data_IF_960848892337
#
_entry.id   IF_960848892337
#
_cell.length_a   1.000
_cell.length_b   1.000
_cell.length_c   1.000
_cell.angle_alpha   90.00
_cell.angle_beta   90.00
_cell.angle_gamma   90.00
#
_symmetry.space_group_name_H-M   'P 1'
#
loop_
_entity.id
_entity.type
_entity.pdbx_description
1 polymer ?
#
# COMPACT_ATOMS: atom_id res chain seq x y z
N UNK A 1 23.43 26.26 -5.47
CA UNK A 1 23.08 24.66 -5.44
C UNK A 1 24.22 23.83 -5.68
N UNK A 2 23.61 23.05 -4.52
CA UNK A 2 24.44 21.50 -4.06
C UNK A 2 24.14 20.85 -5.11
N UNK A 3 25.40 20.19 -6.31
CA UNK A 3 24.95 19.30 -7.50
C UNK A 3 24.76 17.87 -6.36
N UNK A 4 23.80 17.33 -6.37
CA UNK A 4 23.70 16.24 -6.03
C UNK A 4 24.43 15.17 -6.62
N UNK A 5 24.97 14.24 -6.44
CA UNK A 5 25.28 12.69 -7.10
C UNK A 5 24.63 12.38 -8.30
N UNK A 6 24.90 11.63 -9.35
CA UNK A 6 23.99 11.32 -10.25
C UNK A 6 23.65 9.90 -9.45
N UNK A 7 22.33 9.44 -9.68
CA UNK A 7 21.86 8.11 -9.37
C UNK A 7 21.55 7.43 -10.60
N UNK A 8 22.03 6.04 -11.11
CA UNK A 8 21.15 5.40 -12.35
C UNK A 8 20.79 4.45 -11.41
N UNK A 9 19.70 4.14 -12.46
CA UNK A 9 19.29 2.48 -12.12
C UNK A 9 20.30 1.40 -12.36
N UNK A 10 20.51 0.44 -11.16
CA UNK A 10 21.17 -1.00 -11.76
C UNK A 10 20.26 -2.00 -12.13
N UNK A 11 18.72 -1.98 -12.27
CA UNK A 11 17.98 -2.54 -12.76
C UNK A 11 17.62 -2.11 -14.05
N UNK A 12 17.00 -3.03 -14.99
CA UNK A 12 16.37 -2.64 -15.87
C UNK A 12 14.98 -1.82 -15.49
N UNK A 13 14.82 -0.79 -16.49
CA UNK A 13 13.50 0.03 -16.53
C UNK A 13 12.03 -1.03 -17.22
N UNK A 14 10.98 -0.97 -16.54
CA UNK A 14 10.06 -1.66 -16.80
C UNK A 14 8.85 -0.23 -17.34
N UNK A 15 8.88 -0.22 -18.94
CA UNK A 15 8.56 1.15 -19.42
C UNK A 15 6.55 1.15 -19.33
N UNK A 16 6.12 -0.08 -19.16
CA UNK A 16 4.98 -0.48 -18.88
C UNK A 16 4.11 -0.18 -17.25
N UNK A 17 5.37 -0.31 -16.37
CA UNK A 17 4.98 0.14 -14.99
C UNK A 17 5.19 1.88 -15.07
N UNK A 18 3.76 2.38 -14.56
CA UNK A 18 3.54 4.16 -14.91
C UNK A 18 3.14 4.08 -13.74
N UNK A 19 3.76 5.49 -13.36
CA UNK A 19 2.88 5.71 -12.43
C UNK A 19 1.39 6.58 -12.95
N UNK A 20 0.59 5.95 -12.31
CA UNK A 20 -1.12 6.10 -13.13
C UNK A 20 -1.29 7.92 -12.39
N UNK A 21 -1.18 8.79 -13.25
CA UNK A 21 -1.04 10.04 -12.74
C UNK A 21 -3.26 10.46 -13.61
N UNK A 22 -3.43 9.91 -13.95
CA UNK A 22 -4.69 10.01 -14.73
C UNK A 22 -5.85 8.81 -14.44
N UNK A 23 -7.01 9.11 -12.91
CA UNK A 23 -7.77 8.69 -12.47
C UNK A 23 -8.96 8.96 -13.55
N UNK A 24 -9.08 8.05 -14.76
CA UNK A 24 -10.05 8.65 -16.39
C UNK A 24 -11.55 8.71 -15.50
N UNK A 25 -11.83 9.27 -14.62
CA UNK A 25 -13.24 9.84 -14.21
C UNK A 25 -12.99 11.03 -13.80
N UNK A 26 -13.70 12.28 -14.49
CA UNK A 26 -13.90 13.45 -13.78
C UNK A 26 -15.18 13.34 -12.42
N UNK A 27 -14.89 14.34 -11.43
CA UNK A 27 -15.56 14.68 -10.49
C UNK A 27 -17.17 14.30 -10.53
N UNK A 28 -17.46 14.51 -11.65
CA UNK A 28 -18.66 14.82 -12.66
C UNK A 28 -19.25 13.08 -12.79
N UNK A 29 -18.19 12.33 -13.48
CA UNK A 29 -19.04 10.86 -13.63
C UNK A 29 -18.47 9.89 -12.40
N UNK A 30 -17.52 10.53 -11.21
CA UNK A 30 -17.17 9.89 -9.98
C UNK A 30 -19.22 9.76 -9.77
N UNK A 31 -19.28 11.24 -9.63
CA UNK A 31 -20.81 11.54 -9.11
C UNK A 31 -22.19 10.75 -9.30
N UNK A 32 -21.62 10.79 -10.73
CA UNK A 32 -22.49 9.98 -11.30
C UNK A 32 -23.07 8.60 -11.57
N UNK A 33 -22.16 8.00 -11.28
CA UNK A 33 -21.59 6.52 -11.03
C UNK A 33 -22.46 6.46 -9.64
N UNK A 34 -21.70 7.11 -8.72
CA UNK A 34 -22.59 7.33 -6.85
C UNK A 34 -24.26 7.46 -7.11
N UNK A 35 -24.50 8.16 -7.87
CA UNK A 35 -25.61 8.55 -8.19
C UNK A 35 -26.86 6.96 -8.59
N UNK A 36 -26.46 6.68 -9.61
CA UNK A 36 -26.69 5.54 -10.63
C UNK A 36 -27.18 4.54 -9.53
N UNK A 37 -26.26 4.00 -8.82
CA UNK A 37 -25.91 3.18 -8.00
C UNK A 37 -26.90 2.97 -7.06
N UNK A 38 -27.13 4.10 -6.15
CA UNK A 38 -27.77 4.47 -5.17
C UNK A 38 -29.05 4.45 -5.45
N UNK A 39 -29.59 4.67 -7.11
CA UNK A 39 -30.80 3.98 -7.58
C UNK A 39 -31.22 2.70 -7.81
N UNK A 40 -29.76 2.06 -7.73
CA UNK A 40 -29.73 0.76 -8.04
C UNK A 40 -29.72 -0.37 -6.77
N UNK A 41 -29.94 0.28 -5.24
CA UNK A 41 -29.77 -0.11 -4.07
C UNK A 41 -30.31 -1.56 -4.04
N UNK A 42 -31.37 -2.27 -5.08
CA UNK A 42 -31.89 -3.32 -5.05
C UNK A 42 -30.80 -4.26 -5.66
N UNK A 43 -30.11 -3.97 -6.91
CA UNK A 43 -29.21 -5.19 -7.26
C UNK A 43 -27.66 -4.83 -6.70
N UNK A 44 -27.37 -4.53 -5.12
CA UNK A 44 -25.98 -4.09 -4.59
C UNK A 44 -26.52 -5.20 -3.65
N UNK A 45 -25.64 -6.06 -3.92
CA UNK A 45 -25.43 -7.46 -2.68
C UNK A 45 -25.19 -6.64 -1.33
N UNK A 46 -25.90 -6.42 -0.69
CA UNK A 46 -25.64 -6.29 0.96
C UNK A 46 -24.92 -6.86 1.71
N UNK A 47 -24.13 -5.65 2.30
CA UNK A 47 -22.76 -6.45 3.03
C UNK A 47 -22.97 -6.83 3.38
N UNK A 48 -21.49 -8.05 4.60
CA UNK A 48 -22.32 -8.85 5.73
C UNK A 48 -22.79 -8.31 6.37
N UNK A 49 -23.56 -9.04 7.33
CA UNK A 49 -24.42 -8.46 8.92
C UNK A 49 -23.48 -8.15 9.75
N UNK A 50 -22.25 -9.12 9.99
CA UNK A 50 -21.05 -8.39 11.08
C UNK A 50 -19.31 -8.70 10.05
N UNK A 51 -19.87 -7.54 9.11
CA UNK A 51 -18.34 -7.61 8.42
C UNK A 51 -16.97 -6.87 9.61
N UNK A 52 -16.11 -7.57 9.04
CA UNK A 52 -14.46 -7.45 10.00
C UNK A 52 -13.35 -7.75 8.71
N UNK A 53 -12.36 -6.40 8.56
CA UNK A 53 -11.60 -6.90 8.31
C UNK A 53 -10.58 -7.95 8.03
N UNK A 54 -9.61 -8.28 7.70
CA UNK A 54 -8.32 -9.36 7.39
C UNK A 54 -7.49 -8.22 8.24
N UNK A 55 -6.83 -8.64 9.42
CA UNK A 55 -5.58 -7.41 10.29
C UNK A 55 -4.24 -7.94 9.09
N UNK A 56 -4.10 -6.27 9.08
CA UNK A 56 -3.04 -5.96 8.58
C UNK A 56 -1.37 -6.79 9.15
N UNK A 57 -1.70 -7.12 10.78
CA UNK A 57 -0.18 -7.63 11.01
C UNK A 57 -0.59 -9.10 12.17
N UNK A 58 -1.96 -9.18 12.65
CA UNK A 58 -2.08 -10.05 13.52
C UNK A 58 -2.40 -11.36 12.92
N UNK A 59 -2.30 -12.52 13.49
CA UNK A 59 -2.45 -13.98 12.78
C UNK A 59 -1.29 -14.28 11.57
N UNK A 60 -1.52 -15.70 11.23
CA UNK A 60 -0.19 -16.21 10.18
C UNK A 60 -0.68 -15.84 9.28
N UNK A 61 0.17 -15.34 8.14
CA UNK A 61 -0.30 -14.72 6.94
C UNK A 61 -0.82 -16.39 6.24
N UNK A 62 -1.54 -16.76 5.69
CA UNK A 62 -1.89 -17.60 4.96
C UNK A 62 -2.06 -17.74 3.57
N UNK A 63 -2.99 -16.70 2.61
CA UNK A 63 -2.76 -16.67 1.44
C UNK A 63 -2.96 -15.15 1.33
N UNK A 64 -2.09 -15.16 0.16
CA UNK A 64 -2.14 -13.83 -0.31
C UNK A 64 -2.42 -13.36 -1.80
N UNK A 65 -2.76 -12.58 -2.66
CA UNK A 65 -3.00 -11.97 -3.79
C UNK A 65 -1.40 -11.50 -4.18
N UNK A 66 -1.01 -11.82 -5.23
CA UNK A 66 -0.38 -10.97 -5.88
C UNK A 66 -0.89 -11.15 -7.23
N UNK A 67 -0.15 -9.66 -8.40
CA UNK A 67 -0.64 -9.12 -9.35
C UNK A 67 0.79 -9.31 -10.20
N UNK A 68 0.72 -10.11 -11.41
CA UNK A 68 1.50 -10.38 -12.54
C UNK A 68 0.80 -10.16 -13.89
N UNK A 69 0.86 -8.97 -14.08
CA UNK A 69 0.21 -8.34 -15.34
C UNK A 69 1.61 -9.00 -16.32
N UNK A 70 1.89 -8.57 -17.91
CA UNK A 70 2.24 -10.08 -18.47
C UNK A 70 3.09 -8.92 -18.69
N UNK A 71 3.34 -7.74 -18.63
CA UNK A 71 5.18 -6.50 -18.62
C UNK A 71 5.61 -6.74 -17.25
N UNK A 72 5.26 -7.80 -15.89
CA UNK A 72 5.80 -7.77 -14.94
C UNK A 72 6.79 -9.66 -15.42
N UNK A 73 6.23 -10.06 -16.68
CA UNK A 73 6.60 -11.35 -17.17
C UNK A 73 7.32 -11.28 -18.14
N UNK A 74 7.67 -10.14 -18.80
CA UNK A 74 8.23 -10.08 -20.01
C UNK A 74 9.58 -10.35 -19.79
N UNK A 75 10.57 -10.91 -20.53
CA UNK A 75 11.96 -11.29 -20.49
C UNK A 75 12.40 -11.35 -18.75
N UNK A 76 11.63 -12.71 -18.42
CA UNK A 76 11.51 -12.94 -16.70
C UNK A 76 13.28 -13.33 -16.19
N UNK A 77 14.04 -13.38 -16.90
CA UNK A 77 15.60 -13.60 -16.03
C UNK A 77 16.12 -12.27 -15.64
N UNK A 78 15.48 -11.01 -16.29
CA UNK A 78 16.34 -9.67 -16.11
C UNK A 78 15.35 -8.66 -15.51
N UNK A 79 13.92 -9.63 -15.46
CA UNK A 79 13.02 -8.56 -15.00
C UNK A 79 12.89 -8.11 -13.61
N UNK A 80 13.05 -7.10 -13.11
CA UNK A 80 12.97 -6.52 -11.56
C UNK A 80 11.70 -6.86 -10.87
N UNK A 81 10.91 -7.19 -11.56
CA UNK A 81 9.22 -7.14 -11.05
C UNK A 81 8.90 -8.56 -10.54
N UNK A 82 9.41 -9.33 -11.90
CA UNK A 82 9.46 -11.19 -11.47
C UNK A 82 10.13 -11.48 -10.46
N UNK A 83 11.12 -11.03 -10.56
CA UNK A 83 12.45 -11.34 -9.75
C UNK A 83 12.37 -11.21 -8.51
N UNK A 84 11.50 -10.11 -7.35
CA UNK A 84 11.88 -9.33 -6.51
C UNK A 84 10.14 -10.07 -6.12
N UNK A 85 8.86 -10.44 -6.94
CA UNK A 85 7.84 -11.05 -6.60
C UNK A 85 8.03 -12.34 -6.30
N UNK A 86 9.18 -13.15 -7.17
CA UNK A 86 9.68 -14.63 -7.23
C UNK A 86 10.41 -14.68 -5.17
N UNK A 87 10.97 -13.77 -5.20
CA UNK A 87 11.91 -13.57 -3.54
C UNK A 87 11.41 -13.72 -2.91
N UNK A 88 10.34 -12.54 -2.49
CA UNK A 88 8.98 -13.07 -2.02
C UNK A 88 8.34 -13.92 -1.48
N UNK A 89 8.15 -14.85 -2.84
CA UNK A 89 7.25 -16.03 -2.56
C UNK A 89 8.12 -16.77 -1.77
N UNK A 90 9.40 -16.74 -2.07
CA UNK A 90 10.95 -17.78 -1.44
C UNK A 90 10.66 -17.23 0.06
N UNK A 91 10.69 -15.98 0.47
CA UNK A 91 11.32 -15.44 1.66
C UNK A 91 10.19 -15.61 2.67
N UNK A 92 8.93 -15.98 2.45
CA UNK A 92 7.61 -16.11 3.38
C UNK A 92 7.52 -17.92 3.57
N UNK A 93 6.64 -18.05 4.38
CA UNK A 93 7.29 -19.26 5.19
C UNK A 93 6.07 -20.38 4.54
N UNK A 94 6.49 -21.52 4.86
CA UNK A 94 6.03 -22.59 3.54
C UNK A 94 4.63 -22.86 3.91
N UNK A 95 4.04 -22.05 5.07
CA UNK A 95 2.40 -22.26 5.19
C UNK A 95 2.09 -21.14 4.59
N UNK A 96 2.06 -20.18 3.79
CA UNK A 96 2.27 -18.87 3.38
C UNK A 96 1.44 -19.53 1.49
N UNK A 97 0.31 -19.20 1.21
CA UNK A 97 -0.23 -19.31 -0.39
C UNK A 97 0.08 -18.52 -0.74
N UNK A 98 -0.37 -18.69 -1.93
CA UNK A 98 -0.03 -17.77 -3.03
C UNK A 98 -1.65 -17.68 -4.15
N UNK A 99 -2.42 -16.66 -4.31
CA UNK A 99 -2.90 -16.57 -5.28
C UNK A 99 -2.37 -15.28 -6.39
N UNK A 100 -2.34 -16.08 -7.54
CA UNK A 100 -1.34 -15.20 -8.63
C UNK A 100 -2.46 -15.32 -9.82
N UNK A 101 -2.69 -13.75 -9.73
CA UNK A 101 -3.46 -13.14 -11.28
C UNK A 101 -2.46 -12.43 -12.25
N UNK A 102 -3.05 -13.27 -13.08
CA UNK A 102 -2.06 -13.13 -14.52
C UNK A 102 -2.71 -13.38 -16.18
N UNK A 103 -2.36 -12.35 -16.98
CA UNK A 103 -3.20 -12.51 -18.10
C UNK A 103 -3.03 -13.75 -19.03
N UNK A 104 -4.12 -14.68 -19.44
CA UNK A 104 -4.13 -15.58 -19.91
C UNK A 104 -2.69 -15.84 -21.16
N UNK A 105 -2.40 -14.73 -21.56
CA UNK A 105 -1.55 -15.50 -23.02
C UNK A 105 0.52 -15.14 -21.64
N UNK A 106 0.14 -15.25 -20.82
CA UNK A 106 1.46 -14.92 -19.93
C UNK A 106 0.81 -16.66 -19.18
N UNK A 107 0.10 -17.33 -18.34
CA UNK A 107 -0.31 -18.06 -17.59
C UNK A 107 0.49 -19.47 -18.20
N UNK A 108 1.15 -19.74 -19.30
CA UNK A 108 1.98 -21.29 -19.72
C UNK A 108 3.56 -21.02 -18.88
N UNK A 109 3.52 -19.47 -19.49
CA UNK A 109 5.00 -18.81 -18.99
C UNK A 109 5.03 -18.87 -17.36
N UNK A 110 4.40 -18.28 -16.48
CA UNK A 110 4.21 -18.01 -15.40
C UNK A 110 4.24 -19.90 -14.63
N UNK A 111 3.32 -20.60 -14.91
CA UNK A 111 3.20 -22.08 -14.84
C UNK A 111 4.56 -22.68 -15.04
N UNK A 112 5.57 -22.22 -16.17
CA UNK A 112 7.36 -23.09 -15.65
C UNK A 112 8.30 -22.59 -14.79
N UNK A 113 7.73 -21.14 -14.95
CA UNK A 113 8.65 -20.24 -13.58
C UNK A 113 8.41 -20.36 -12.18
N UNK A 114 7.19 -21.18 -12.02
CA UNK A 114 6.60 -21.68 -10.56
C UNK A 114 7.44 -22.96 -10.21
N UNK A 115 7.34 -23.89 -11.30
CA UNK A 115 7.95 -25.20 -11.51
C UNK A 115 9.45 -25.25 -11.49
N UNK A 116 10.04 -24.24 -11.89
CA UNK A 116 11.43 -24.04 -11.82
C UNK A 116 11.98 -23.51 -10.18
N UNK A 117 11.15 -22.73 -10.06
CA UNK A 117 11.26 -22.23 -8.48
C UNK A 117 10.46 -23.24 -7.46
N UNK A 118 9.97 -24.30 -7.83
CA UNK A 118 9.58 -25.37 -6.57
C UNK A 118 8.62 -24.76 -5.69
N UNK A 119 7.90 -23.77 -6.64
CA UNK A 119 6.18 -23.13 -5.89
C UNK A 119 5.22 -22.98 -6.39
N UNK A 120 5.37 -23.97 -7.45
CA UNK A 120 3.38 -25.10 -7.88
C UNK A 120 2.42 -25.50 -6.70
N UNK A 121 3.51 -25.95 -5.52
CA UNK A 121 2.62 -26.75 -4.40
C UNK A 121 1.54 -25.25 -3.94
N UNK A 122 2.07 -24.26 -3.45
CA UNK A 122 1.74 -22.87 -2.92
C UNK A 122 0.98 -22.12 -3.92
N UNK A 123 0.95 -22.05 -4.85
CA UNK A 123 0.72 -21.11 -5.82
C UNK A 123 -0.44 -21.39 -6.86
N UNK A 124 -1.60 -20.72 -6.58
CA UNK A 124 -2.78 -20.93 -7.75
C UNK A 124 -2.43 -19.64 -8.77
N UNK A 125 -2.94 -20.29 -10.02
CA UNK A 125 -2.67 -19.15 -11.29
C UNK A 125 -4.42 -18.54 -11.22
N UNK A 126 -4.59 -17.59 -11.06
CA UNK A 126 -6.05 -16.70 -11.68
C UNK A 126 -5.52 -16.32 -13.13
N UNK A 127 -6.15 -17.03 -14.00
CA UNK A 127 -5.88 -16.60 -15.99
C UNK A 127 -7.10 -15.25 -16.04
N UNK A 128 -6.36 -14.44 -16.42
CA UNK A 128 -7.52 -12.72 -16.29
C UNK A 128 -7.00 -13.01 -18.01
N UNK A 129 -8.68 -12.46 -18.76
CA UNK A 129 -8.51 -12.41 -20.13
C UNK A 129 -7.64 -11.21 -20.66
N UNK A 130 -7.15 -11.47 -21.63
CA UNK A 130 -5.77 -10.40 -21.93
C UNK A 130 -6.30 -9.00 -22.46
N UNK A 131 -7.60 -8.92 -22.71
CA UNK A 131 -8.61 -7.46 -22.66
C UNK A 131 -8.36 -6.56 -21.41
N UNK A 132 -8.26 -7.47 -20.43
CA UNK A 132 -8.64 -6.97 -18.65
C UNK A 132 -7.07 -6.71 -18.42
N UNK A 133 -7.13 -5.28 -18.79
CA UNK A 133 -5.71 -4.34 -17.95
C UNK A 133 -5.97 -4.73 -16.48
N UNK A 134 -4.75 -4.86 -15.62
CA UNK A 134 -4.72 -4.58 -14.33
C UNK A 134 -3.08 -4.53 -13.59
N UNK A 135 -2.82 -3.79 -13.00
CA UNK A 135 -1.34 -3.19 -11.93
C UNK A 135 -0.73 -4.41 -11.35
N UNK A 136 0.11 -4.23 -10.98
CA UNK A 136 1.12 -4.87 -9.56
C UNK A 136 0.38 -4.57 -8.75
N UNK A 137 -0.35 -3.61 -8.54
CA UNK A 137 -0.35 -3.38 -6.65
C UNK A 137 -1.88 -3.82 -6.38
N UNK A 138 -1.40 -5.39 -6.08
CA UNK A 138 -2.00 -5.59 -5.44
C UNK A 138 -3.21 -5.65 -4.14
N UNK A 139 -2.65 -4.44 -3.60
CA UNK A 139 -3.23 -4.04 -2.43
C UNK A 139 -4.39 -3.41 -2.10
N UNK A 140 -4.74 -2.11 -3.62
CA UNK A 140 -5.72 -0.87 -3.32
C UNK A 140 -6.71 -1.72 -3.88
N UNK A 141 -7.06 -2.45 -4.88
CA UNK A 141 -8.36 -2.58 -5.75
C UNK A 141 -9.47 -2.69 -5.15
N UNK A 142 -9.08 -3.69 -3.71
CA UNK A 142 -9.88 -4.45 -2.69
C UNK A 142 -9.84 -4.49 -1.61
N UNK A 143 -10.65 -4.45 -0.58
CA UNK A 143 -10.86 -5.07 1.16
C UNK A 143 -11.40 -6.45 0.92
N UNK A 144 -10.61 -7.01 2.10
CA UNK A 144 -10.76 -8.75 2.73
C UNK A 144 -11.34 -8.30 3.60
N UNK A 145 -12.50 -9.02 3.86
CA UNK A 145 -12.80 -9.50 5.17
C UNK A 145 -13.74 -10.69 5.51
N UNK A 146 -14.07 -10.97 6.83
CA UNK A 146 -14.86 -12.22 7.21
C UNK A 146 -16.06 -11.86 7.72
N UNK A 147 -17.66 -12.16 7.29
CA UNK A 147 -18.48 -12.29 8.26
C UNK A 147 -17.95 -12.72 9.47
N UNK A 148 -17.95 -12.40 10.63
CA UNK A 148 -17.88 -12.35 12.03
C UNK A 148 -18.98 -13.18 12.34
N UNK A 149 -20.12 -13.49 11.98
CA UNK A 149 -21.21 -13.80 12.19
C UNK A 149 -21.21 -15.67 11.91
N UNK A 150 -21.30 -15.69 10.24
CA UNK A 150 -20.73 -17.34 9.73
C UNK A 150 -19.86 -17.65 9.55
N UNK A 151 -18.95 -16.83 9.78
CA UNK A 151 -17.48 -17.51 9.07
C UNK A 151 -16.98 -17.05 8.02
N UNK A 152 -17.76 -16.70 6.81
CA UNK A 152 -17.81 -16.46 5.52
C UNK A 152 -16.55 -15.53 4.83
N UNK A 153 -15.66 -15.62 4.18
CA UNK A 153 -14.92 -14.60 3.70
C UNK A 153 -15.65 -13.82 2.19
N UNK A 154 -15.24 -12.45 2.26
CA UNK A 154 -15.93 -11.64 1.49
C UNK A 154 -14.32 -10.58 0.98
N UNK A 155 -14.70 -10.43 -0.52
CA UNK A 155 -13.96 -9.02 -0.75
C UNK A 155 -14.95 -7.87 -1.06
N UNK A 156 -14.50 -6.76 -0.90
CA UNK A 156 -15.37 -5.70 -1.10
C UNK A 156 -14.67 -4.31 -1.70
N UNK A 157 -15.12 -4.29 -2.42
CA UNK A 157 -14.89 -3.27 -3.95
C UNK A 157 -15.29 -1.88 -3.12
N UNK A 158 -14.41 -0.72 -3.15
CA UNK A 158 -15.02 0.58 -3.29
C UNK A 158 -15.89 0.67 -4.13
N UNK A 159 -16.63 2.01 -4.48
CA UNK A 159 -17.81 2.33 -5.14
C UNK A 159 -17.20 2.56 -6.44
N UNK A 160 -15.93 3.41 -6.62
CA UNK A 160 -15.22 3.86 -7.48
C UNK A 160 -13.86 3.14 -7.48
N UNK A 161 -13.58 2.19 -7.98
CA UNK A 161 -12.04 2.43 -8.00
C UNK A 161 -12.21 1.85 -9.28
N UNK A 162 -11.74 2.90 -10.12
CA UNK A 162 -11.11 3.52 -11.47
C UNK A 162 -9.75 3.17 -12.40
N UNK A 163 -8.91 2.28 -11.50
CA UNK A 163 -7.72 2.34 -11.77
C UNK A 163 -7.79 0.86 -12.97
N UNK A 164 -7.33 1.22 -14.31
CA UNK A 164 -7.34 0.27 -14.49
C UNK A 164 -8.65 -0.67 -15.12
N UNK A 165 -8.75 -1.92 -15.29
CA UNK A 165 -9.75 -2.87 -15.29
C UNK A 165 -9.44 -3.24 -13.88
N UNK A 166 -9.02 -3.32 -12.97
CA UNK A 166 -8.84 -4.19 -11.88
C UNK A 166 -9.98 -3.95 -11.13
N UNK A 167 -11.23 -3.78 -11.17
CA UNK A 167 -12.60 -3.81 -10.87
C UNK A 167 -12.81 -5.05 -11.31
N UNK A 168 -12.52 -5.08 -12.49
CA UNK A 168 -13.16 -6.49 -12.95
C UNK A 168 -11.99 -7.72 -12.08
N UNK A 169 -10.99 -7.48 -11.67
CA UNK A 169 -10.03 -8.36 -11.42
C UNK A 169 -10.32 -8.77 -9.63
N UNK A 170 -11.77 -8.20 -9.09
CA UNK A 170 -12.38 -8.55 -7.99
C UNK A 170 -13.45 -9.60 -7.79
N UNK A 171 -14.12 -9.54 -8.97
CA UNK A 171 -15.40 -10.73 -9.38
C UNK A 171 -14.37 -11.98 -9.70
N UNK A 172 -13.60 -11.86 -10.75
CA UNK A 172 -12.61 -12.94 -10.70
C UNK A 172 -12.01 -14.02 -9.82
N UNK A 173 -11.51 -13.00 -9.01
CA UNK A 173 -10.72 -13.32 -7.61
C UNK A 173 -11.52 -13.68 -6.92
N UNK A 174 -12.89 -13.50 -6.26
CA UNK A 174 -14.03 -13.77 -5.50
C UNK A 174 -14.47 -14.97 -6.19
N UNK A 175 -14.46 -15.43 -7.28
CA UNK A 175 -15.09 -16.60 -7.90
C UNK A 175 -14.02 -17.73 -7.78
N UNK A 176 -12.43 -17.43 -8.26
CA UNK A 176 -11.34 -18.18 -7.80
C UNK A 176 -10.99 -18.53 -6.63
N UNK A 177 -11.35 -18.07 -5.53
CA UNK A 177 -11.07 -18.35 -4.01
C UNK A 177 -12.25 -18.56 -3.46
N UNK A 178 -13.57 -18.64 -4.10
CA UNK A 178 -15.19 -18.83 -3.42
C UNK A 178 -15.53 -18.23 -2.15
N UNK A 179 -15.13 -16.54 -2.74
CA UNK A 179 -15.45 -15.72 -1.88
C UNK A 179 -16.46 -15.23 -1.82
N UNK A 180 -17.57 -14.50 -1.10
CA UNK A 180 -18.51 -13.41 -1.69
C UNK A 180 -18.03 -12.37 -1.99
N UNK A 181 -18.74 -11.83 -3.06
CA UNK A 181 -18.30 -10.14 -3.56
C UNK A 181 -19.57 -9.22 -2.79
N UNK A 182 -19.34 -8.09 -2.55
CA UNK A 182 -20.10 -6.97 -2.38
C UNK A 182 -19.35 -5.63 -2.70
N UNK A 183 -19.96 -4.81 -2.92
CA UNK A 183 -19.61 -3.08 -2.91
C UNK A 183 -19.99 -2.40 -1.99
N UNK A 184 -19.16 -1.45 -1.78
CA UNK A 184 -19.31 -0.31 -0.33
C UNK A 184 -19.73 1.15 -0.93
N UNK A 185 -20.12 1.67 -0.71
CA UNK A 185 -20.38 3.61 -1.26
C UNK A 185 -19.77 3.97 -0.88
N UNK A 186 -18.06 3.66 -0.92
CA UNK A 186 -17.28 4.76 -0.55
C UNK A 186 -16.14 4.71 -1.27
N UNK A 187 -14.92 5.76 -1.13
CA UNK A 187 -13.94 5.73 -1.78
C UNK A 187 -13.07 5.19 -0.80
N UNK A 188 -12.05 4.28 -1.48
CA UNK A 188 -11.17 3.68 -0.18
C UNK A 188 -9.88 2.77 -1.44
N UNK A 189 -9.11 2.94 -0.59
CA UNK A 189 -8.00 1.72 -1.24
C UNK A 189 -7.04 1.11 -0.11
N UNK A 190 -7.09 -0.32 -0.20
CA UNK A 190 -6.51 -0.84 1.02
C UNK A 190 -4.71 -0.45 0.93
N UNK A 191 -3.78 0.44 0.66
CA UNK A 191 -2.97 0.72 0.77
C UNK A 191 -3.32 1.79 2.23
N UNK A 192 -4.22 2.61 1.84
CA UNK A 192 -5.11 3.49 3.06
C UNK A 192 -5.79 2.70 4.43
N UNK A 193 -5.59 1.43 4.30
CA UNK A 193 -6.27 0.67 5.13
C UNK A 193 -5.34 0.17 6.22
N UNK A 194 -5.31 0.30 7.98
CA UNK A 194 -4.27 -0.71 8.36
C UNK A 194 -4.78 -1.37 9.53
N UNK A 195 -5.20 -2.54 9.57
CA UNK A 195 -5.90 -3.04 10.22
C UNK A 195 -5.07 -3.57 11.73
N UNK A 196 -5.14 -3.60 12.55
CA UNK A 196 -4.70 -4.00 14.00
C UNK A 196 -6.08 -4.86 14.50
N UNK A 197 -5.88 -5.41 16.25
CA UNK A 197 -6.66 -6.55 16.72
C UNK A 197 -7.81 -5.91 17.26
N UNK A 198 -8.09 -4.48 17.69
CA UNK A 198 -9.13 -4.21 18.34
C UNK A 198 -9.60 -2.48 17.67
N UNK A 199 -8.14 -1.86 16.90
CA UNK A 199 -8.67 -0.81 15.95
C UNK A 199 -8.53 -1.42 14.17
N UNK A 200 -8.60 -0.41 13.72
CA UNK A 200 -8.23 -0.08 12.52
C UNK A 200 -8.12 1.71 11.86
N UNK A 201 -6.81 1.51 11.13
CA UNK A 201 -6.69 3.04 10.40
C UNK A 201 -7.28 2.85 9.38
N UNK A 202 -7.73 4.55 8.66
CA UNK A 202 -8.06 4.90 7.62
C UNK A 202 -7.41 5.81 7.71
N UNK A 203 -6.61 6.53 6.24
CA UNK A 203 -5.97 7.98 5.67
C UNK A 203 -7.03 8.70 5.38
N UNK A 204 -7.07 9.72 5.85
CA UNK A 204 -7.53 10.86 6.42
C UNK A 204 -8.43 11.51 4.76
N UNK A 205 -7.86 11.22 3.60
CA UNK A 205 -7.89 11.84 2.39
C UNK A 205 -9.09 10.95 2.01
N UNK A 206 -9.34 9.66 2.37
CA UNK A 206 -10.46 9.19 1.65
C UNK A 206 -11.83 9.21 2.26
N UNK A 207 -12.17 9.50 3.52
CA UNK A 207 -13.13 10.07 3.95
C UNK A 207 -13.55 11.80 3.73
N UNK A 208 -12.38 12.16 3.08
CA UNK A 208 -12.54 13.54 2.64
C UNK A 208 -13.15 13.08 1.18
N UNK A 209 -12.39 12.76 0.17
CA UNK A 209 -13.18 11.91 -1.07
C UNK A 209 -14.41 11.50 -1.15
N UNK A 210 -14.55 10.75 -0.21
CA UNK A 210 -15.89 9.89 0.24
C UNK A 210 -16.98 10.61 0.38
N UNK A 211 -16.87 11.77 0.97
CA UNK A 211 -18.24 12.98 1.61
C UNK A 211 -17.62 13.94 0.45
N UNK A 212 -17.07 13.96 -0.81
CA UNK A 212 -17.03 14.87 -1.95
C UNK A 212 -17.89 14.08 -2.76
N UNK A 213 -17.83 12.89 -3.12
CA UNK A 213 -18.38 11.77 -4.09
C UNK A 213 -20.10 11.39 -3.70
N UNK A 214 -20.42 11.15 -2.42
CA UNK A 214 -21.45 10.43 -2.03
C UNK A 214 -22.13 11.90 -0.71
N UNK A 215 -21.09 12.81 -0.29
CA UNK A 215 -22.15 12.76 0.95
C UNK A 215 -23.25 13.87 1.25
N UNK A 216 -23.52 14.21 0.20
CA UNK A 216 -25.26 14.75 0.05
C UNK A 216 -26.05 14.03 -0.09
N UNK A 217 -25.33 12.22 -0.13
CA UNK A 217 -26.89 11.76 -0.59
C UNK A 217 -27.05 10.90 0.90
N UNK A 218 -25.78 10.85 1.88
CA UNK A 218 -25.71 10.11 3.11
C UNK A 218 -26.82 10.78 4.21
N UNK A 219 -27.80 9.89 4.41
CA UNK A 219 -28.58 10.52 5.87
C UNK A 219 -28.30 10.28 6.39
N UNK A 220 -28.63 11.87 7.22
CA UNK A 220 -28.21 12.02 8.14
C UNK A 220 -29.02 12.05 9.62
N UNK A 221 -28.59 11.61 10.58
CA UNK A 221 -28.95 11.66 12.00
C UNK A 221 -29.66 13.10 12.61
N UNK A 222 -30.33 13.08 13.37
CA UNK A 222 -30.51 14.53 13.75
C UNK A 222 -29.63 14.83 14.69
N UNK A 223 -28.43 15.95 14.92
CA UNK A 223 -27.55 16.87 15.51
C UNK A 223 -26.48 16.06 14.55
N UNK A 224 -26.22 14.85 13.97
CA UNK A 224 -24.90 14.33 13.07
C UNK A 224 -24.43 15.07 12.19
N UNK A 225 -23.02 15.17 11.75
CA UNK A 225 -22.43 15.81 10.96
C UNK A 225 -21.74 15.14 9.98
N UNK A 226 -22.29 15.65 8.74
CA UNK A 226 -21.40 14.93 7.67
C UNK A 226 -20.10 13.53 7.94
N UNK A 227 -19.14 14.42 8.54
CA UNK A 227 -18.02 13.73 8.78
C UNK A 227 -18.20 12.41 9.73
N UNK A 228 -19.30 12.66 10.52
CA UNK A 228 -19.67 11.70 11.70
C UNK A 228 -20.52 10.23 10.84
N UNK A 229 -21.32 10.71 9.93
CA UNK A 229 -22.23 9.79 9.09
C UNK A 229 -21.21 9.08 8.42
N UNK A 230 -20.29 9.53 6.91
CA UNK A 230 -19.31 9.02 6.40
C UNK A 230 -18.60 8.02 7.40
N UNK A 231 -18.34 8.51 8.62
CA UNK A 231 -17.59 7.65 9.38
C UNK A 231 -18.16 6.39 9.80
N UNK A 232 -19.45 6.49 9.86
CA UNK A 232 -20.14 5.47 10.71
C UNK A 232 -20.60 4.75 9.35
N UNK A 233 -20.18 5.49 7.86
CA UNK A 233 -20.07 4.32 6.49
C UNK A 233 -19.11 3.18 6.73
N UNK A 234 -18.33 3.57 6.75
CA UNK A 234 -17.29 3.01 6.65
C UNK A 234 -16.84 2.00 7.56
N UNK A 235 -17.23 2.43 8.82
CA UNK A 235 -17.60 1.17 10.26
C UNK A 235 -18.35 0.38 9.68
N UNK A 236 -19.63 0.52 9.09
CA UNK A 236 -20.93 -0.36 8.56
C UNK A 236 -20.48 -1.71 7.49
N UNK A 237 -19.50 -0.80 6.63
CA UNK A 237 -19.08 -1.69 5.39
C UNK A 237 -17.75 -2.85 5.60
N UNK A 238 -16.37 -1.37 6.55
CA UNK A 238 -15.54 -2.27 6.19
C UNK A 238 -14.95 -3.28 7.89
N UNK A 239 -15.65 -2.84 8.85
CA UNK A 239 -15.32 -3.42 10.07
C UNK A 239 -16.43 -2.96 11.31
N UNK A 240 -17.26 -3.55 11.73
CA UNK A 240 -18.51 -3.59 12.97
C UNK A 240 -17.82 -3.76 13.74
N UNK A 241 -16.87 -4.42 14.28
CA UNK A 241 -16.06 -4.23 16.08
C UNK A 241 -15.34 -4.04 15.97
N UNK A 242 -14.10 -2.91 15.72
CA UNK A 242 -12.89 -2.82 15.59
C UNK A 242 -12.89 -1.13 15.23
N UNK A 243 -12.06 -0.74 16.82
CA UNK A 243 -12.43 1.17 16.19
C UNK A 243 -12.03 2.12 15.37
N UNK A 244 -12.61 2.58 14.34
CA UNK A 244 -12.17 3.24 13.14
C UNK A 244 -11.51 4.61 13.88
N UNK A 245 -9.81 4.26 13.74
CA UNK A 245 -9.18 5.93 13.98
C UNK A 245 -8.98 6.10 12.54
N UNK A 246 -9.00 7.60 11.83
CA UNK A 246 -8.84 8.24 11.14
C UNK A 246 -7.35 8.87 10.97
N UNK A 247 -6.42 8.75 10.03
CA UNK A 247 -4.81 9.21 10.31
C UNK A 247 -4.71 10.42 9.29
N UNK A 248 -4.09 11.50 9.87
CA UNK A 248 -3.60 12.51 8.99
C UNK A 248 -3.01 13.60 9.47
N UNK A 249 -2.54 14.24 8.64
CA UNK A 249 -1.51 15.56 9.06
C UNK A 249 -2.72 16.50 9.54
N UNK A 250 -2.08 17.41 10.69
CA UNK A 250 -3.01 19.14 10.70
C UNK A 250 -1.96 19.64 10.69
N UNK A 251 -0.81 19.50 9.64
CA UNK A 251 -0.17 20.76 8.82
C UNK A 251 -0.35 20.59 7.74
N UNK A 252 -0.03 21.64 7.23
CA UNK A 252 -0.13 21.26 5.17
C UNK A 252 0.62 20.73 4.78
N UNK A 253 0.39 20.65 3.90
CA UNK A 253 1.48 18.93 2.90
C UNK A 253 1.19 19.86 1.67
N UNK A 254 2.68 20.08 1.14
CA UNK A 254 2.66 20.29 -0.37
C UNK A 254 2.05 19.15 -1.21
N UNK A 255 1.28 19.87 -2.50
CA UNK A 255 1.38 18.88 -3.62
C UNK A 255 2.20 18.39 -4.44
N UNK A 256 1.68 17.85 -5.63
CA UNK A 256 3.17 17.40 -6.42
C UNK A 256 4.24 18.62 -7.07
N UNK A 257 5.02 18.18 -7.38
CA UNK A 257 5.52 19.36 -7.85
C UNK A 257 6.59 19.27 -8.53
N UNK A 258 7.08 20.00 -9.70
CA UNK A 258 8.05 19.55 -10.43
C UNK A 258 8.39 20.91 -10.95
N UNK A 259 10.11 20.73 -10.97
CA UNK A 259 10.77 21.66 -11.30
C UNK A 259 11.78 21.49 -12.30
N UNK A 260 12.31 22.92 -13.14
CA UNK A 260 13.23 22.43 -14.65
C UNK A 260 14.54 22.84 -13.14
N UNK A 261 16.05 22.21 -14.15
CA UNK A 261 17.09 22.59 -13.46
C UNK A 261 18.15 21.98 -14.75
N UNK A 262 18.98 22.70 -14.83
CA UNK A 262 20.21 22.77 -15.53
C UNK A 262 21.12 21.74 -15.04
N UNK A 263 21.50 20.09 -15.71
CA UNK A 263 22.45 19.62 -15.65
C UNK A 263 23.10 18.88 -16.64
N UNK A 264 24.41 19.00 -16.97
CA UNK A 264 25.42 18.01 -18.32
C UNK A 264 24.84 18.77 -19.38
N UNK A 265 24.61 20.64 -19.27
CA UNK A 265 24.53 20.77 -20.30
C UNK A 265 22.84 20.74 -20.73
N UNK A 266 21.77 20.28 -20.25
CA UNK A 266 20.63 20.16 -20.76
C UNK A 266 20.11 20.08 -19.42
N UNK A 267 18.53 20.52 -20.22
CA UNK A 267 17.32 21.16 -19.12
C UNK A 267 17.06 19.76 -18.57
N UNK A 268 17.09 19.37 -17.11
CA UNK A 268 16.07 18.32 -16.54
C UNK A 268 14.97 18.90 -15.91
N UNK A 269 14.16 17.90 -15.32
CA UNK A 269 12.92 17.74 -14.54
C UNK A 269 13.22 17.69 -13.54
N UNK A 270 13.03 17.68 -12.52
CA UNK A 270 12.51 16.98 -11.06
C UNK A 270 11.31 17.02 -10.55
N UNK A 271 10.76 16.14 -9.81
CA UNK A 271 9.47 15.63 -9.20
C UNK A 271 9.66 15.31 -7.93
N UNK A 272 9.07 15.84 -7.09
CA UNK A 272 8.81 15.98 -5.67
C UNK A 272 7.44 15.27 -5.32
N UNK A 273 7.33 14.89 -4.23
CA UNK A 273 5.60 14.83 -3.88
C UNK A 273 5.21 13.85 -4.72
N UNK A 274 5.60 12.97 -4.84
CA UNK A 274 4.79 12.02 -6.29
C UNK A 274 2.97 11.45 -5.57
N UNK A 275 2.40 11.58 -6.45
CA UNK A 275 0.95 11.36 -6.08
C UNK A 275 0.29 12.41 -4.70
N UNK A 276 0.91 13.14 -4.41
CA UNK A 276 -0.07 14.36 -3.46
C UNK A 276 -0.26 15.12 -4.29
N UNK A 277 -1.69 15.52 -3.70
CA UNK A 277 -2.81 16.37 -4.64
C UNK A 277 -3.14 17.61 -3.75
N UNK A 278 -3.70 18.77 -4.61
CA UNK A 278 -4.25 19.71 -4.13
C UNK A 278 -5.14 19.41 -2.93
N UNK A 279 -5.07 19.84 -1.23
CA UNK A 279 -5.55 19.39 -0.32
C UNK A 279 -5.49 17.99 0.34
N UNK A 280 -4.21 17.72 -0.41
CA UNK A 280 -3.37 16.09 0.71
C UNK A 280 -3.16 16.41 2.04
N UNK A 281 -3.78 15.93 3.05
CA UNK A 281 -3.93 15.64 4.18
C UNK A 281 -3.31 14.41 4.95
N UNK A 282 -2.21 13.75 4.16
CA UNK A 282 -1.44 12.83 4.37
C UNK A 282 0.18 12.98 3.59
N UNK A 283 1.43 12.68 5.10
CA UNK A 283 2.44 12.85 3.77
C UNK A 283 2.40 12.56 2.63
N UNK A 284 2.17 11.15 2.18
CA UNK A 284 2.22 10.11 1.24
C UNK A 284 0.93 9.80 0.98
N UNK A 285 0.44 9.55 -0.04
CA UNK A 285 -0.78 8.87 -0.48
C UNK A 285 -1.74 7.94 0.00
N UNK A 286 -0.47 6.86 1.06
CA UNK A 286 -1.08 5.94 1.62
C UNK A 286 -0.28 5.89 3.22
N UNK A 287 -1.19 5.36 4.10
CA UNK A 287 -0.95 5.58 5.29
C UNK A 287 0.20 4.49 5.14
N UNK A 288 0.00 3.47 4.47
CA UNK A 288 1.18 2.06 4.99
C UNK A 288 2.62 2.45 4.37
N UNK A 289 2.70 3.04 4.03
CA UNK A 289 4.07 4.02 3.39
C UNK A 289 4.94 5.08 4.77
N UNK A 290 4.03 5.00 5.60
CA UNK A 290 4.66 5.62 6.75
C UNK A 290 4.62 5.49 8.13
N UNK A 291 3.20 4.52 7.84
CA UNK A 291 3.20 3.44 9.27
C UNK A 291 3.17 2.48 9.50
N UNK A 292 4.21 1.35 10.35
CA UNK A 292 3.37 0.07 10.33
C UNK A 292 3.20 -0.05 12.15
N UNK A 293 2.20 -1.05 12.01
CA UNK A 293 1.60 -1.84 13.47
C UNK A 293 2.70 -3.47 13.94
N UNK A 294 2.68 -2.66 15.54
CA UNK A 294 4.08 -3.37 16.36
C UNK A 294 3.41 -4.59 17.26
N UNK A 295 2.00 -4.57 16.96
CA UNK A 295 1.18 -5.52 18.26
C UNK A 295 1.27 -4.01 19.41
N UNK A 296 0.88 -5.31 20.92
CA UNK A 296 1.01 -4.42 22.02
C UNK A 296 2.16 -4.94 22.68
N UNK A 297 2.66 -4.04 23.80
CA UNK A 297 3.70 -4.17 24.72
C UNK A 297 3.34 -4.90 25.87
N UNK A 298 4.39 -5.35 26.63
CA UNK A 298 3.69 -5.98 28.48
C UNK A 298 2.68 -5.32 29.00
N UNK A 299 2.71 -3.50 28.74
CA UNK A 299 1.70 -3.12 29.17
C UNK A 299 -0.02 -3.19 28.61
N UNK A 300 0.45 -3.67 27.36
CA UNK A 300 -1.16 -3.70 27.07
C UNK A 300 -1.24 -2.69 25.84
N UNK A 301 0.03 -1.46 25.69
CA UNK A 301 -0.25 -0.19 24.97
C UNK A 301 -0.04 -0.81 23.41
N UNK A 302 -0.58 -0.41 22.38
CA UNK A 302 -0.24 -0.41 21.19
C UNK A 302 0.87 0.18 20.45
N UNK A 303 1.76 -0.79 20.02
CA UNK A 303 2.72 -0.05 19.35
C UNK A 303 3.01 0.20 17.79
N UNK A 304 3.45 1.55 17.53
CA UNK A 304 3.23 1.56 16.05
C UNK A 304 4.72 2.83 15.75
N UNK A 305 5.08 2.38 14.29
CA UNK A 305 6.18 2.73 13.76
C UNK A 305 6.06 3.70 13.07
N UNK A 306 6.63 4.73 12.77
CA UNK A 306 6.15 5.92 12.21
C UNK A 306 7.64 6.82 11.43
N UNK A 307 7.45 6.49 10.23
CA UNK A 307 8.57 7.73 9.21
C UNK A 307 9.43 8.32 9.74
N UNK A 308 10.91 8.66 9.78
CA UNK A 308 10.77 9.95 10.13
C UNK A 308 12.38 10.34 9.45
N UNK A 309 12.23 11.22 8.59
CA UNK A 309 13.63 11.53 7.16
C UNK A 309 14.59 12.35 7.93
N UNK A 310 14.29 12.72 9.16
CA UNK A 310 15.64 13.17 10.07
C UNK A 310 16.16 12.71 10.07
N UNK A 311 16.19 11.35 10.92
CA UNK A 311 16.81 10.18 11.70
C UNK A 311 17.57 9.24 10.77
N UNK A 312 16.84 9.48 9.36
CA UNK A 312 17.55 9.09 8.26
C UNK A 312 18.66 9.61 7.65
N UNK A 313 18.69 11.28 7.43
CA UNK A 313 19.40 12.13 6.88
C UNK A 313 20.85 11.56 8.16
N UNK A 314 20.29 12.09 9.45
CA UNK A 314 21.15 11.89 10.50
C UNK A 314 22.30 10.52 10.50
N UNK A 315 21.60 9.34 10.01
CA UNK A 315 22.18 7.99 9.89
C UNK A 315 22.81 7.94 8.40
N UNK A 316 22.27 8.61 7.67
CA UNK A 316 23.60 8.78 6.52
C UNK A 316 24.68 9.57 6.28
N UNK A 317 24.66 10.41 7.60
CA UNK A 317 25.42 11.51 7.25
C UNK A 317 25.40 12.74 6.82
N UNK A 318 23.79 13.15 5.77
CA UNK A 318 23.95 13.79 4.95
C UNK A 318 22.81 15.29 5.78
N UNK A 319 23.10 15.98 4.78
CA UNK A 319 22.06 17.45 5.09
C UNK A 319 20.82 16.58 5.01
N UNK A 320 19.64 16.90 5.85
CA UNK A 320 18.13 16.51 6.04
C UNK A 320 17.80 17.53 4.64
N UNK A 321 17.16 16.84 3.41
CA UNK A 321 17.08 17.32 2.18
C UNK A 321 15.61 18.03 2.73
N UNK A 322 15.35 19.31 2.28
CA UNK A 322 14.47 20.42 2.36
C UNK A 322 12.91 20.09 2.07
N UNK A 323 12.80 18.48 0.88
CA UNK A 323 11.78 18.42 0.84
C UNK A 323 11.10 16.90 1.60
N UNK A 324 11.97 16.82 2.84
CA UNK A 324 11.84 16.11 3.57
C UNK A 324 10.47 15.94 4.29
N UNK A 325 9.70 16.74 4.49
CA UNK A 325 8.46 16.72 5.21
C UNK A 325 8.36 16.23 6.53
N UNK A 326 9.75 16.63 7.25
CA UNK A 326 10.05 16.21 8.64
C UNK A 326 8.66 16.41 9.33
N UNK A 327 8.10 17.99 9.89
CA UNK A 327 7.21 18.65 10.40
C UNK A 327 5.94 17.78 9.90
N UNK A 328 5.67 17.27 8.55
CA UNK A 328 4.64 16.73 8.68
C UNK A 328 4.09 15.03 9.71
N UNK A 329 5.54 14.76 9.50
CA UNK A 329 5.62 13.09 10.04
C UNK A 329 5.71 13.38 11.27
N UNK A 330 6.63 14.10 12.33
CA UNK A 330 6.39 14.80 13.54
C UNK A 330 5.07 15.41 14.04
N UNK A 331 3.71 15.58 13.08
CA UNK A 331 2.85 15.69 13.34
C UNK A 331 2.49 14.61 13.72
N UNK A 332 2.12 13.91 12.71
CA UNK A 332 1.73 12.56 12.25
C UNK A 332 1.99 11.55 13.71
N UNK A 333 3.23 11.66 14.28
CA UNK A 333 3.64 10.76 15.40
C UNK A 333 3.22 11.56 16.92
N UNK A 334 2.89 12.56 16.78
CA UNK A 334 2.82 12.71 18.27
C UNK A 334 0.79 13.63 18.12
N UNK A 335 -0.05 13.20 16.92
CA UNK A 335 -1.44 12.65 17.10
C UNK A 335 -1.52 11.43 17.05
N UNK A 336 -0.72 10.20 17.18
CA UNK A 336 -0.85 8.99 17.58
C UNK A 336 -0.52 8.74 19.29
N UNK A 337 1.05 9.81 19.57
CA UNK A 337 0.61 9.38 20.77
C UNK A 337 -0.65 10.04 21.46
N UNK A 338 -0.67 11.33 21.46
CA UNK A 338 -1.91 11.80 22.26
C UNK A 338 -2.98 11.19 22.31
N UNK A 339 -3.31 10.22 20.72
CA UNK A 339 -4.50 9.38 20.87
C UNK A 339 -3.85 7.92 21.50
N UNK A 340 -3.13 7.67 22.51
CA UNK A 340 -2.65 6.52 23.48
C UNK A 340 -1.53 5.51 22.75
N UNK A 341 -0.92 5.91 21.77
CA UNK A 341 -0.28 4.64 21.69
C UNK A 341 1.01 4.75 21.34
N UNK A 342 1.59 3.73 21.88
CA UNK A 342 3.62 3.67 21.66
C UNK A 342 4.12 3.82 20.77
N UNK A 343 4.39 4.99 19.93
CA UNK A 343 5.26 5.18 18.94
C UNK A 343 6.50 5.58 18.65
N UNK A 344 7.46 4.85 18.06
CA UNK A 344 8.42 4.14 17.65
C UNK A 344 8.84 5.19 16.55
N UNK A 345 10.28 6.07 16.52
CA UNK A 345 10.48 7.12 15.03
C UNK A 345 11.36 5.59 14.34
N UNK A 346 11.43 5.37 13.11
CA UNK A 346 12.24 5.00 12.21
C UNK A 346 12.51 5.35 11.01
N UNK A 347 13.69 5.47 10.76
CA UNK A 347 14.70 5.78 9.23
C UNK A 347 13.70 5.51 7.87
N UNK A 348 13.61 6.95 7.38
CA UNK A 348 12.90 6.79 6.50
C UNK A 348 13.35 8.03 5.23
N UNK A 349 14.38 7.47 4.65
CA UNK A 349 15.38 8.32 3.65
C UNK A 349 14.43 8.80 3.03
N UNK A 350 14.55 9.95 2.06
CA UNK A 350 13.95 10.63 1.07
C UNK A 350 15.70 10.28 0.00
N UNK A 351 15.17 9.81 -1.31
CA UNK A 351 16.31 9.89 -2.19
C UNK A 351 15.57 9.98 -3.47
N UNK A 352 16.24 9.70 -4.56
CA UNK A 352 16.32 10.20 -6.38
C UNK A 352 16.77 9.03 -6.34
N UNK A 353 16.01 8.98 -8.25
CA UNK A 353 16.86 7.84 -9.37
C UNK A 353 16.51 9.36 -10.47
N UNK A 354 17.82 9.04 -10.93
CA UNK A 354 18.02 9.63 -12.51
C UNK A 354 17.74 9.63 -13.80
N UNK A 355 17.04 9.80 -14.76
CA UNK A 355 16.84 8.70 -15.68
C UNK A 355 17.27 10.13 -16.78
N UNK A 356 18.87 9.39 -17.20
CA UNK A 356 18.92 10.04 -18.26
C UNK A 356 18.88 10.10 -19.74
N UNK A 357 17.81 9.11 -20.02
CA UNK A 357 17.23 9.33 -21.37
C UNK A 357 16.12 10.61 -21.33
N UNK A 358 15.59 10.23 -20.07
CA UNK A 358 14.56 11.43 -20.26
C UNK A 358 14.93 12.40 -19.62
N UNK A 359 15.80 12.88 -19.55
CA UNK A 359 16.52 13.65 -18.33
C UNK A 359 15.29 14.35 -16.94
N UNK A 360 14.95 13.43 -16.29
CA UNK A 360 14.25 13.50 -15.39
C UNK A 360 15.13 12.70 -13.79
N UNK A 361 14.60 13.28 -13.42
CA UNK A 361 14.88 12.94 -11.64
C UNK A 361 13.87 13.09 -10.88
N UNK A 362 13.51 11.68 -10.01
CA UNK A 362 11.94 11.28 -9.28
C UNK A 362 12.63 11.19 -8.17
N UNK A 363 12.54 12.27 -7.37
CA UNK A 363 12.45 11.95 -5.66
C UNK A 363 11.39 10.79 -5.08
N UNK A 364 11.59 10.02 -3.95
CA UNK A 364 11.03 9.43 -3.44
C UNK A 364 11.23 8.80 -1.75
N UNK A 365 10.64 8.33 -1.30
CA UNK A 365 11.15 7.29 0.24
C UNK A 365 10.78 5.92 0.17
N UNK A 366 12.14 6.11 0.43
CA UNK A 366 12.76 4.21 0.34
C UNK A 366 12.11 4.21 1.79
N UNK A 367 10.79 3.51 1.75
CA UNK A 367 10.06 3.02 2.99
C UNK A 367 10.18 1.83 3.41
N UNK A 368 11.28 1.52 4.73
CA UNK A 368 11.14 0.05 5.38
C UNK A 368 9.20 -0.06 6.19
N UNK A 369 8.40 0.90 6.00
CA UNK A 369 7.46 0.77 6.77
C UNK A 369 6.23 -0.13 5.91
N UNK A 370 6.31 0.19 4.32
CA UNK A 370 5.38 -0.72 3.54
C UNK A 370 5.99 -2.10 3.74
N UNK A 371 5.75 -3.00 4.53
CA UNK A 371 6.27 -4.19 5.31
C UNK A 371 4.83 -4.90 5.25
N UNK A 372 5.51 -6.58 5.38
CA UNK A 372 4.30 -6.77 5.87
C UNK A 372 4.94 -8.14 7.05
N UNK A 373 3.80 -7.76 8.07
CA UNK A 373 3.93 -7.99 9.53
C UNK A 373 3.00 -9.32 9.79
N UNK A 374 3.89 -10.03 10.78
CA UNK A 374 3.18 -11.24 11.12
C UNK A 374 3.21 -11.49 12.95
N UNK A 375 2.14 -11.53 13.65
CA UNK A 375 2.10 -11.52 15.14
C UNK A 375 0.83 -12.76 15.23
N UNK A 376 1.71 -13.81 15.38
CA UNK A 376 0.82 -14.92 16.07
C UNK A 376 0.55 -14.95 17.66
N UNK A 377 1.85 -14.20 18.11
CA UNK A 377 1.97 -14.05 19.90
C UNK A 377 3.11 -13.47 20.10
N UNK A 378 3.09 -13.41 21.37
CA UNK A 378 4.69 -12.61 21.49
C UNK A 378 5.63 -13.06 21.64
N UNK A 379 5.90 -14.30 21.23
CA UNK A 379 7.12 -15.00 20.99
C UNK A 379 6.91 -15.84 19.66
N UNK A 380 5.99 -14.96 18.90
CA UNK A 380 6.46 -15.68 17.29
C UNK A 380 5.91 -14.42 16.74
N UNK A 381 6.70 -13.83 16.70
CA UNK A 381 6.65 -12.08 15.79
C UNK A 381 7.40 -12.08 14.79
N UNK A 382 7.21 -11.96 13.09
CA UNK A 382 7.56 -11.92 11.76
C UNK A 382 7.55 -10.58 11.10
N UNK A 383 8.55 -9.78 10.59
CA UNK A 383 8.31 -9.11 9.91
C UNK A 383 9.53 -9.20 8.20
N UNK A 384 8.71 -8.98 7.56
CA UNK A 384 9.52 -9.32 5.47
C UNK A 384 9.34 -7.96 5.56
N UNK A 385 10.48 -6.84 5.54
CA UNK A 385 11.36 -5.49 5.36
C UNK A 385 11.51 -5.26 3.69
N UNK A 386 11.19 -4.42 3.15
CA UNK A 386 11.59 -3.88 2.01
C UNK A 386 13.49 -3.02 2.12
N UNK A 387 14.47 -2.95 1.55
CA UNK A 387 15.62 -2.80 1.37
C UNK A 387 15.95 -2.12 0.40
N UNK A 388 16.92 -1.18 0.80
CA UNK A 388 17.58 0.02 -0.56
C UNK A 388 18.56 0.21 -0.57
N UNK A 389 19.68 -0.79 -0.15
CA UNK A 389 20.86 -0.55 0.39
C UNK A 389 21.71 -1.17 -0.88
N UNK A 390 21.61 -0.84 -2.11
CA UNK A 390 21.78 -1.45 -3.27
C UNK A 390 22.36 -0.35 -4.40
N UNK A 391 23.62 -1.05 -5.53
CA UNK A 391 23.47 -0.13 -6.59
C UNK A 391 24.11 1.61 -5.90
N UNK A 392 23.09 2.33 -6.83
CA UNK A 392 23.92 3.70 -6.45
C UNK A 392 23.18 4.26 -5.40
N UNK A 393 22.34 3.85 -4.47
CA UNK A 393 21.91 3.80 -2.82
C UNK A 393 22.77 3.06 -2.22
N UNK A 394 23.47 2.28 -2.45
CA UNK A 394 24.62 1.51 -1.69
C UNK A 394 24.70 2.06 0.25
N UNK A 395 24.37 3.29 0.32
CA UNK A 395 24.64 4.34 1.69
C UNK A 395 23.45 4.16 2.55
N UNK A 396 22.29 3.66 2.04
CA UNK A 396 20.70 3.40 2.60
C UNK A 396 20.81 2.07 3.27
N UNK A 397 22.08 0.72 3.14
CA UNK A 397 22.54 -0.38 3.89
C UNK A 397 22.28 0.39 5.50
N UNK A 398 22.29 1.64 5.84
CA UNK A 398 22.73 2.23 7.39
C UNK A 398 21.27 1.92 7.78
N UNK A 399 20.69 2.72 6.93
CA UNK A 399 18.91 2.75 7.11
C UNK A 399 18.11 1.57 7.56
N UNK A 400 18.50 0.81 6.28
CA UNK A 400 18.02 -0.86 6.11
C UNK A 400 18.22 -1.44 7.60
N UNK A 401 19.89 -1.41 7.86
CA UNK A 401 20.37 -2.51 9.45
C UNK A 401 19.63 -1.18 10.64
N UNK A 402 18.86 -0.14 10.38
CA UNK A 402 18.77 0.73 11.59
C UNK A 402 17.17 0.62 11.57
N UNK A 403 16.86 -0.09 10.53
CA UNK A 403 15.15 -0.26 10.79
C UNK A 403 15.04 -1.77 10.78
N UNK A 404 15.98 -2.74 10.20
CA UNK A 404 16.25 -3.97 11.13
C UNK A 404 16.55 -4.21 12.43
N UNK A 405 17.53 -3.42 13.11
CA UNK A 405 17.63 -3.47 14.26
C UNK A 405 16.74 -2.84 15.65
N UNK A 406 15.75 -2.22 14.80
CA UNK A 406 14.80 -1.46 15.04
C UNK A 406 13.40 -2.50 15.56
N UNK A 407 12.94 -3.17 14.68
CA UNK A 407 12.39 -4.72 14.65
C UNK A 407 12.67 -5.40 15.12
N UNK A 408 13.60 -5.90 15.42
CA UNK A 408 14.27 -6.67 16.10
C UNK A 408 14.03 -6.41 18.13
N UNK A 409 14.34 -5.05 18.31
CA UNK A 409 14.46 -4.89 19.51
C UNK A 409 12.94 -5.10 19.86
N UNK A 410 11.83 -4.91 19.00
CA UNK A 410 10.11 -5.15 19.48
C UNK A 410 10.03 -6.51 19.75
N UNK A 411 10.73 -7.57 19.33
CA UNK A 411 10.92 -8.62 19.40
C UNK A 411 10.40 -9.44 18.00
N UNK A 412 10.27 -9.10 16.90
CA UNK A 412 10.42 -9.71 15.21
C UNK A 412 11.61 -10.31 14.97
N UNK A 413 11.49 -11.29 14.56
CA UNK A 413 12.41 -12.28 13.32
C UNK A 413 12.21 -11.02 12.42
N UNK A 414 13.34 -10.55 11.77
CA UNK A 414 13.53 -9.52 10.77
C UNK A 414 13.81 -10.45 9.32
N UNK A 415 13.56 -10.46 8.29
CA UNK A 415 13.63 -10.51 6.50
C UNK A 415 13.76 -9.34 6.26
N UNK A 416 14.70 -9.19 5.86
CA UNK A 416 15.52 -8.26 4.57
C UNK A 416 14.55 -8.52 2.94
N UNK A 417 14.17 -8.11 2.48
CA UNK A 417 13.44 -8.08 0.75
C UNK A 417 14.70 -7.14 0.12
N UNK A 418 15.37 -7.71 -0.75
CA UNK A 418 16.50 -6.39 -1.06
C UNK A 418 15.91 -5.99 -2.40
N UNK A 419 16.60 -4.67 -2.90
CA UNK A 419 16.39 -3.98 -3.95
C UNK A 419 14.71 -3.93 -4.29
N UNK A 420 14.35 -2.77 -3.45
CA UNK A 420 12.41 -2.83 -3.84
C UNK A 420 12.47 -1.60 -4.81
N UNK A 421 14.05 -0.46 -5.02
CA UNK A 421 13.59 0.37 -5.74
C UNK A 421 12.93 0.76 -6.90
N UNK A 422 12.63 -0.64 -7.38
CA UNK A 422 12.10 -0.49 -9.02
C UNK A 422 10.46 -0.13 -8.30
N UNK A 423 9.83 -0.81 -7.19
CA UNK A 423 8.75 -0.11 -6.86
C UNK A 423 8.27 1.15 -6.48
N UNK A 424 9.61 1.45 -5.78
CA UNK A 424 9.70 2.81 -4.71
C UNK A 424 9.94 4.08 -5.55
N UNK A 425 10.21 3.86 -6.70
CA UNK A 425 10.28 5.08 -7.81
C UNK A 425 8.78 5.09 -8.15
N UNK A 426 8.08 4.56 -7.86
CA UNK A 426 6.59 4.07 -8.58
C UNK A 426 5.68 3.89 -7.43
N UNK A 427 6.14 4.75 -6.07
CA UNK A 427 5.65 4.97 -5.19
C UNK A 427 4.59 4.29 -4.28
N UNK A 428 5.66 2.67 -4.16
CA UNK A 428 5.16 1.55 -3.54
C UNK A 428 6.57 1.11 -3.11
N UNK A 429 5.97 -0.32 -2.28
CA UNK A 429 6.97 -1.23 -1.86
C UNK A 429 6.33 -2.14 -1.18
N UNK A 430 6.17 -3.47 -0.55
CA UNK A 430 5.80 -4.96 -0.67
C UNK A 430 4.57 -5.14 -0.18
N UNK A 431 3.85 -4.24 0.87
CA UNK A 431 2.98 -4.04 1.01
C UNK A 431 1.62 -4.00 -0.04
N UNK A 432 2.07 -3.01 -1.16
CA UNK A 432 1.27 -2.44 -1.48
C UNK A 432 1.34 -3.63 -3.10
N UNK A 433 2.27 -4.31 -3.27
CA UNK A 433 2.17 -5.09 -4.13
C UNK A 433 1.42 -6.02 -3.34
N UNK A 434 1.18 -6.75 -2.49
CA UNK A 434 0.46 -7.88 -1.91
C UNK A 434 -1.05 -7.33 -1.56
N UNK A 435 -2.33 -8.51 -1.45
CA UNK A 435 -3.12 -8.60 -0.82
C UNK A 435 -3.19 -9.89 0.14
N UNK A 436 -3.70 -9.45 1.20
CA UNK A 436 -4.27 -10.57 2.32
C UNK A 436 -5.32 -11.07 2.03
N UNK A 437 -5.64 -12.31 1.47
CA UNK A 437 -7.15 -13.19 1.33
C UNK A 437 -7.07 -13.95 2.55
N UNK A 438 -6.62 -14.31 3.20
CA UNK A 438 -6.63 -15.27 4.67
C UNK A 438 -5.78 -14.80 5.36
N UNK A 439 -6.00 -14.82 6.84
CA UNK A 439 -4.94 -15.52 8.16
C UNK A 439 -5.67 -15.85 8.69
N UNK A 440 -4.91 -16.51 9.24
CA UNK A 440 -4.72 -17.82 10.90
C UNK A 440 -5.36 -17.09 11.79
#
# INVERSE_FOLDING_TARGET
MTQHPSKTRHYPKVNALVNETSQDISLHGKQKTALSILLMDWLIETPPPSPSLISSAHGRILDLLLCLPAYALENPQENPLWERMRHLMLALPAHTHFTLATHRRTNNLLANLLQEANLTRRCRILAVDNQIDFTIWAQDPIAVGKDSQSGDHYILEPHTFLRSGDAYLADLLASAVGYRHTQAPLYFEGGNILVADDFFFLGADYPVETIQYIGDMVTLQPGETRAQAVKKLFQQYLDKRRKLLVLGSTVPIPEQETRTFQKDGKEWKEHYYMKNEEGSVQPLFHIDMFVSLAGRDAQGQYQLLVGDPRLAADLLGEPLPRHAMVNVFDNVARNLQKAGFKVYRNPLPLTYVDDQEECERKWYFATANNALVEIVSDQEKRVWLPSYGCGAWENLKKTDEANQRLWESLGFEVQLLPDFHTFAEHSGAVHCITKYLKRG
#
